data_IF_217865473855
#
_entry.id   IF_217865473855
#
_cell.length_a   1.000
_cell.length_b   1.000
_cell.length_c   1.000
_cell.angle_alpha   90.00
_cell.angle_beta   90.00
_cell.angle_gamma   90.00
#
_symmetry.space_group_name_H-M   'P 1'
#
loop_
_entity.id
_entity.type
_entity.pdbx_description
1 polymer ?
#
# COMPACT_ATOMS: atom_id res chain seq x y z
N UNK A 1 -25.74 44.50 -20.49
CA UNK A 1 -25.08 43.13 -20.32
C UNK A 1 -23.48 43.21 -20.26
N UNK A 2 -23.48 43.09 -19.20
CA UNK A 2 -21.70 42.84 -18.77
C UNK A 2 -21.30 41.66 -19.16
N UNK A 3 -20.71 41.44 -20.01
CA UNK A 3 -19.61 40.06 -21.01
C UNK A 3 -18.78 39.66 -19.85
N UNK A 4 -18.18 38.71 -18.37
CA UNK A 4 -17.83 38.29 -17.91
C UNK A 4 -16.66 37.68 -18.86
N UNK A 5 -15.85 37.71 -18.75
CA UNK A 5 -14.13 37.34 -19.93
C UNK A 5 -14.19 35.81 -18.85
N UNK A 6 -15.12 34.64 -19.78
CA UNK A 6 -14.57 33.49 -19.36
C UNK A 6 -13.15 32.81 -19.52
N UNK A 7 -12.19 32.86 -18.41
CA UNK A 7 -10.99 32.80 -18.58
C UNK A 7 -10.57 31.11 -18.46
N UNK A 8 -10.22 31.00 -19.70
CA UNK A 8 -10.03 29.21 -19.26
C UNK A 8 -9.05 28.79 -18.09
N UNK A 9 -9.37 27.88 -17.24
CA UNK A 9 -8.79 27.62 -16.03
C UNK A 9 -7.10 27.77 -16.43
N UNK A 10 -7.10 26.82 -17.68
CA UNK A 10 -5.27 26.77 -18.33
C UNK A 10 -4.42 27.71 -18.71
N UNK A 11 -5.31 28.64 -18.35
CA UNK A 11 -4.30 30.47 -18.78
C UNK A 11 -4.14 30.71 -17.38
N UNK A 12 -4.19 29.92 -16.36
CA UNK A 12 -4.23 30.54 -14.78
C UNK A 12 -2.70 29.38 -14.29
N UNK A 13 -2.83 28.29 -14.93
CA UNK A 13 -2.00 26.95 -14.58
C UNK A 13 -0.41 27.37 -15.50
N UNK A 14 -0.75 27.84 -16.54
CA UNK A 14 0.86 28.47 -17.55
C UNK A 14 1.69 29.99 -16.80
N UNK A 15 0.60 30.86 -16.11
CA UNK A 15 1.28 31.72 -15.40
C UNK A 15 1.64 31.42 -14.21
N UNK A 16 1.71 29.98 -13.36
CA UNK A 16 2.64 30.28 -12.02
C UNK A 16 3.74 30.04 -11.92
N UNK A 17 4.02 30.66 -10.76
CA UNK A 17 5.73 30.82 -10.71
C UNK A 17 6.41 28.85 -10.71
N UNK A 18 7.23 28.67 -12.12
CA UNK A 18 7.76 27.65 -11.95
C UNK A 18 8.29 27.26 -11.01
N UNK A 19 8.58 27.50 -9.63
CA UNK A 19 8.31 26.63 -8.53
C UNK A 19 7.37 25.97 -7.98
N UNK A 20 6.21 26.84 -8.07
CA UNK A 20 5.14 26.35 -7.40
C UNK A 20 4.74 25.26 -8.64
N UNK A 21 4.74 24.86 -10.13
CA UNK A 21 4.65 23.85 -10.52
C UNK A 21 5.54 22.89 -10.36
N UNK A 22 6.80 22.88 -10.00
CA UNK A 22 8.07 21.61 -9.63
C UNK A 22 7.39 21.36 -8.01
N UNK A 23 6.60 22.31 -7.08
CA UNK A 23 6.36 21.62 -5.76
C UNK A 23 4.81 20.67 -5.96
N UNK A 24 4.32 21.04 -6.47
CA UNK A 24 2.89 20.77 -6.74
C UNK A 24 3.42 19.44 -8.12
N UNK A 25 4.18 19.27 -8.80
CA UNK A 25 4.62 17.62 -9.50
C UNK A 25 5.15 17.00 -8.32
N UNK A 26 6.26 17.40 -7.36
CA UNK A 26 6.81 17.06 -6.45
C UNK A 26 6.15 16.05 -5.49
N UNK A 27 4.71 16.87 -4.76
CA UNK A 27 3.78 16.27 -3.96
C UNK A 27 2.87 15.54 -4.88
N UNK A 28 2.74 15.66 -5.89
CA UNK A 28 1.80 14.50 -6.86
C UNK A 28 2.92 12.98 -6.89
N UNK A 29 3.79 13.02 -7.12
CA UNK A 29 4.63 11.98 -6.87
C UNK A 29 4.75 11.35 -6.02
N UNK A 30 5.28 11.87 -4.74
CA UNK A 30 5.04 11.36 -3.12
C UNK A 30 3.62 10.87 -3.25
N UNK A 31 2.33 11.20 -3.51
CA UNK A 31 1.42 10.96 -3.35
C UNK A 31 1.21 9.33 -4.23
N UNK A 32 1.54 9.46 -5.27
CA UNK A 32 1.73 7.57 -5.90
C UNK A 32 2.62 7.24 -5.34
N UNK A 33 3.79 7.07 -4.74
CA UNK A 33 4.72 6.32 -4.05
C UNK A 33 3.86 6.01 -2.95
N UNK A 34 3.27 6.90 -2.12
CA UNK A 34 2.74 6.24 -0.80
C UNK A 34 1.07 5.42 -1.19
N UNK A 35 0.78 5.60 -2.17
CA UNK A 35 -0.25 4.42 -2.85
C UNK A 35 0.35 3.43 -3.19
N UNK A 36 1.03 3.42 -4.17
CA UNK A 36 1.94 2.07 -4.48
C UNK A 36 2.60 1.53 -3.15
N UNK A 37 2.94 1.93 -2.42
CA UNK A 37 3.69 0.85 -1.17
C UNK A 37 2.46 0.24 -0.11
N UNK A 38 1.38 1.37 0.04
CA UNK A 38 -0.25 0.81 0.61
C UNK A 38 -0.92 -0.19 -0.25
N UNK A 39 -0.54 -0.45 -1.18
CA UNK A 39 -1.36 -1.39 -2.00
C UNK A 39 -0.55 -2.32 -2.15
N UNK A 40 1.06 -2.23 -2.05
CA UNK A 40 1.93 -3.75 -1.66
C UNK A 40 1.95 -4.51 -0.69
N UNK A 41 1.74 -3.57 0.36
CA UNK A 41 1.44 -4.42 1.80
C UNK A 41 -0.06 -4.93 1.91
N UNK A 42 -0.66 -4.48 1.49
CA UNK A 42 -2.42 -4.92 1.82
C UNK A 42 -2.63 -5.97 0.66
N UNK A 43 -1.67 -6.02 -0.37
CA UNK A 43 -1.84 -7.75 -1.30
C UNK A 43 -1.00 -8.39 -0.85
N UNK A 44 0.04 -8.04 0.04
CA UNK A 44 0.57 -8.90 0.75
C UNK A 44 -0.14 -9.78 1.96
N UNK A 45 -1.22 -9.22 2.29
CA UNK A 45 -1.73 -9.26 3.60
C UNK A 45 -3.30 -10.01 3.01
N UNK A 46 -3.60 -9.73 2.26
CA UNK A 46 -5.23 -10.55 1.26
C UNK A 46 -4.38 -11.90 0.97
N UNK A 47 -3.51 -11.84 0.54
CA UNK A 47 -2.50 -13.47 -0.35
C UNK A 47 -2.42 -13.87 1.18
N UNK A 48 -2.11 -13.47 2.53
CA UNK A 48 -1.63 -14.10 3.41
C UNK A 48 -3.19 -14.83 4.29
N UNK A 49 -4.02 -13.98 4.33
CA UNK A 49 -5.70 -14.52 4.79
C UNK A 49 -5.86 -15.45 3.79
N UNK A 50 -6.04 -15.42 2.63
CA UNK A 50 -6.00 -16.44 1.64
C UNK A 50 -5.51 -17.96 1.82
N UNK A 51 -3.73 -17.68 1.51
CA UNK A 51 -2.79 -18.77 2.23
C UNK A 51 -3.27 -19.52 3.63
N UNK A 52 -3.03 -18.92 4.22
CA UNK A 52 -3.77 -19.20 5.77
C UNK A 52 -5.14 -19.95 5.52
N UNK A 53 -6.47 -19.66 4.57
CA UNK A 53 -7.78 -19.98 4.55
C UNK A 53 -7.07 -21.62 3.98
N UNK A 54 -6.55 -21.75 2.73
CA UNK A 54 -6.25 -22.26 1.45
C UNK A 54 -5.66 -23.80 2.68
N UNK A 55 -4.68 -23.90 3.25
CA UNK A 55 -3.87 -24.58 4.04
C UNK A 55 -4.48 -24.97 5.59
N UNK A 56 -5.28 -24.58 5.15
CA UNK A 56 -5.90 -25.06 6.99
C UNK A 56 -5.35 -24.58 8.55
N UNK A 57 -4.48 -23.25 8.69
CA UNK A 57 -2.93 -22.96 8.83
C UNK A 57 -3.50 -22.75 10.32
N UNK A 58 -3.50 -22.58 11.10
CA UNK A 58 -3.58 -22.36 13.03
C UNK A 58 -2.35 -21.79 13.45
N UNK A 59 -2.60 -21.05 14.74
CA UNK A 59 -1.69 -20.11 15.54
C UNK A 59 -0.71 -21.76 16.09
N UNK A 60 0.49 -21.12 15.92
CA UNK A 60 1.09 -22.05 16.96
C UNK A 60 1.48 -21.49 18.65
N UNK A 61 0.83 -22.35 19.13
CA UNK A 61 0.75 -22.37 20.87
C UNK A 61 2.29 -22.96 21.26
N UNK A 62 3.35 -22.07 21.97
CA UNK A 62 4.07 -23.23 22.78
C UNK A 62 4.22 -23.14 24.26
N UNK A 63 4.49 -23.75 25.00
CA UNK A 63 4.91 -23.55 26.53
C UNK A 63 4.88 -22.39 27.28
N UNK A 64 5.84 -21.49 26.15
CA UNK A 64 6.11 -20.13 26.99
C UNK A 64 4.91 -18.86 25.93
N UNK A 65 3.67 -19.34 25.37
CA UNK A 65 2.74 -18.44 24.68
C UNK A 65 2.59 -18.81 23.18
N UNK A 66 1.57 -18.20 23.14
CA UNK A 66 0.78 -17.87 21.42
C UNK A 66 2.70 -17.21 20.55
N UNK A 67 2.68 -17.88 19.42
CA UNK A 67 3.73 -17.29 18.91
C UNK A 67 3.25 -16.22 18.22
N UNK A 68 2.86 -15.64 17.85
CA UNK A 68 1.85 -14.35 17.63
C UNK A 68 2.13 -14.04 15.88
N UNK A 69 3.17 -14.90 15.58
CA UNK A 69 3.53 -14.99 13.88
C UNK A 69 3.98 -16.21 13.37
N UNK A 70 3.66 -17.63 14.36
CA UNK A 70 3.27 -18.83 13.84
C UNK A 70 3.20 -19.36 13.72
N UNK A 71 2.57 -19.90 12.45
CA UNK A 71 1.17 -20.72 11.69
C UNK A 71 1.56 -21.70 11.64
N UNK A 72 1.17 -23.04 11.95
CA UNK A 72 1.10 -23.74 11.67
C UNK A 72 0.53 -24.89 10.54
N UNK A 73 0.16 -25.26 9.68
CA UNK A 73 -0.67 -25.86 8.33
C UNK A 73 -0.71 -27.25 7.96
N UNK A 74 -1.81 -27.72 7.30
CA UNK A 74 -2.14 -28.97 7.14
C UNK A 74 -1.15 -29.97 6.47
N UNK A 75 0.16 -29.26 5.80
CA UNK A 75 1.61 -29.64 5.23
C UNK A 75 2.58 -30.17 6.20
N UNK A 76 2.52 -29.82 7.64
CA UNK A 76 2.86 -29.88 8.71
C UNK A 76 4.30 -29.06 8.90
N UNK A 77 4.33 -27.41 8.01
CA UNK A 77 5.18 -27.08 8.07
C UNK A 77 4.74 -25.88 8.69
N UNK A 78 5.62 -25.09 9.21
CA UNK A 78 5.41 -23.61 10.11
C UNK A 78 6.20 -22.33 9.30
N UNK A 79 5.19 -21.54 8.81
CA UNK A 79 5.09 -20.63 8.52
C UNK A 79 4.99 -18.96 9.41
N UNK A 80 5.84 -18.09 9.07
CA UNK A 80 6.10 -16.92 9.34
C UNK A 80 5.56 -15.32 8.61
N UNK A 81 4.97 -14.88 9.06
CA UNK A 81 4.20 -13.67 8.92
C UNK A 81 4.90 -12.34 8.32
N UNK A 82 5.74 -12.53 9.01
CA UNK A 82 7.37 -11.53 8.12
C UNK A 82 8.24 -12.46 7.74
N UNK A 83 8.59 -13.26 7.45
CA UNK A 83 9.91 -13.81 6.78
C UNK A 83 9.18 -14.15 5.81
N UNK A 84 8.75 -13.46 4.47
CA UNK A 84 8.54 -13.67 3.01
C UNK A 84 9.04 -12.77 2.46
N UNK A 85 10.52 -12.25 2.89
CA UNK A 85 11.07 -11.94 2.07
C UNK A 85 12.01 -12.95 0.77
N UNK A 86 10.88 -13.24 -0.31
CA UNK A 86 11.46 -14.08 -1.43
C UNK A 86 12.27 -13.12 -2.04
N UNK A 87 13.82 -13.54 -2.22
CA UNK A 87 14.79 -13.27 -3.50
C UNK A 87 15.12 -14.49 -4.08
#
# INVERSE_FOLDING_TARGET
>A
MNNEPNIPVFKRLLNGKPMDIILYLLFVLAIVTLIDLYSDINEHEDNWAEFKQEHHCSLKKTPAGNVQSAWQCDDGKTYYRWRQVQK
#
